data_IF_974233106213
#
_entry.id   IF_974233106213
#
_cell.length_a   1.000
_cell.length_b   1.000
_cell.length_c   1.000
_cell.angle_alpha   90.00
_cell.angle_beta   90.00
_cell.angle_gamma   90.00
#
_symmetry.space_group_name_H-M   'P 1'
#
loop_
_entity.id
_entity.type
_entity.pdbx_description
1 polymer ?
#
# COMPACT_ATOMS: atom_id res chain seq x y z
N UNK A 1 -47.46 -4.03 -40.66
CA UNK A 1 -47.35 -5.49 -40.25
C UNK A 1 -46.66 -5.44 -38.66
N UNK A 2 -47.24 -6.24 -37.74
CA UNK A 2 -46.46 -6.15 -36.71
C UNK A 2 -45.60 -6.81 -36.46
N UNK A 3 -43.85 -6.52 -35.83
CA UNK A 3 -42.95 -7.26 -35.15
C UNK A 3 -42.99 -8.67 -35.23
N UNK A 4 -44.58 -9.08 -34.66
CA UNK A 4 -44.59 -10.51 -34.45
C UNK A 4 -44.55 -11.50 -35.86
N UNK A 5 -45.24 -10.79 -36.88
CA UNK A 5 -45.08 -11.36 -38.20
C UNK A 5 -44.31 -11.37 -38.91
N UNK A 6 -43.28 -10.50 -39.14
CA UNK A 6 -41.65 -10.59 -39.41
C UNK A 6 -40.99 -11.57 -38.70
N UNK A 7 -41.13 -11.62 -37.46
CA UNK A 7 -40.23 -13.02 -36.50
C UNK A 7 -40.82 -14.53 -37.06
N UNK A 8 -41.95 -14.42 -36.84
CA UNK A 8 -42.76 -15.64 -37.16
C UNK A 8 -41.90 -16.00 -38.48
N UNK A 9 -42.03 -15.19 -40.22
CA UNK A 9 -41.79 -15.42 -41.13
C UNK A 9 -40.50 -15.59 -41.22
N UNK A 10 -39.37 -15.11 -40.46
CA UNK A 10 -37.86 -15.59 -40.31
C UNK A 10 -37.39 -16.38 -39.47
N UNK A 11 -38.45 -16.92 -38.76
CA UNK A 11 -38.05 -18.17 -37.17
C UNK A 11 -38.17 -19.35 -38.78
N UNK A 12 -39.41 -19.53 -39.49
CA UNK A 12 -39.81 -20.59 -40.08
C UNK A 12 -38.85 -20.57 -41.42
N UNK A 13 -38.21 -19.63 -41.82
CA UNK A 13 -37.30 -19.82 -42.72
C UNK A 13 -36.08 -20.52 -42.96
N UNK A 14 -35.81 -20.11 -41.42
CA UNK A 14 -34.24 -20.85 -40.48
C UNK A 14 -34.75 -22.22 -40.29
N UNK A 15 -35.76 -22.82 -39.78
CA UNK A 15 -36.15 -23.74 -39.14
C UNK A 15 -36.06 -25.04 -40.45
N UNK A 16 -36.28 -24.24 -41.46
CA UNK A 16 -35.76 -25.20 -42.76
C UNK A 16 -34.28 -25.61 -43.48
N UNK A 17 -33.36 -25.44 -42.71
CA UNK A 17 -32.23 -25.27 -43.42
C UNK A 17 -31.20 -26.00 -42.08
N UNK A 18 -31.76 -26.82 -40.98
CA UNK A 18 -30.80 -27.61 -40.47
C UNK A 18 -29.09 -27.02 -40.25
N UNK A 19 -28.99 -26.22 -39.81
CA UNK A 19 -27.77 -25.44 -39.83
C UNK A 19 -27.86 -24.63 -38.24
N UNK A 20 -26.54 -24.46 -37.30
CA UNK A 20 -26.84 -24.10 -36.00
C UNK A 20 -27.06 -22.50 -35.74
N UNK A 21 -27.29 -22.20 -35.23
CA UNK A 21 -28.10 -20.67 -35.70
C UNK A 21 -27.41 -19.69 -34.97
N UNK A 22 -26.55 -19.78 -33.73
CA UNK A 22 -25.47 -18.62 -33.51
C UNK A 22 -24.93 -17.32 -33.21
N UNK A 23 -24.19 -17.44 -34.89
CA UNK A 23 -23.82 -16.29 -35.12
C UNK A 23 -24.27 -15.21 -35.44
N UNK A 24 -25.71 -15.45 -36.47
CA UNK A 24 -26.76 -14.69 -37.45
C UNK A 24 -27.36 -14.08 -35.95
N UNK A 25 -27.73 -14.71 -34.70
CA UNK A 25 -28.90 -14.30 -33.77
C UNK A 25 -27.59 -13.42 -32.38
N UNK A 26 -26.39 -13.70 -32.73
CA UNK A 26 -25.85 -12.68 -31.53
C UNK A 26 -25.17 -11.19 -32.49
N UNK A 27 -25.39 -11.33 -33.79
CA UNK A 27 -24.50 -10.18 -34.81
C UNK A 27 -25.99 -9.20 -34.89
N UNK A 28 -26.96 -9.81 -34.93
CA UNK A 28 -28.25 -8.64 -34.38
C UNK A 28 -28.24 -8.13 -33.77
N UNK A 29 -28.42 -8.87 -32.64
CA UNK A 29 -28.58 -8.35 -31.36
C UNK A 29 -27.46 -7.21 -30.56
N UNK A 30 -26.17 -7.24 -31.14
CA UNK A 30 -25.04 -6.61 -30.24
C UNK A 30 -25.19 -5.27 -31.17
N UNK A 31 -25.47 -5.41 -32.37
CA UNK A 31 -25.53 -4.06 -33.21
C UNK A 31 -26.30 -3.09 -34.20
N UNK A 32 -27.71 -3.97 -33.21
CA UNK A 32 -28.76 -2.78 -33.04
C UNK A 32 -28.76 -2.05 -31.74
N UNK A 33 -27.96 -2.04 -30.93
CA UNK A 33 -27.86 -1.73 -30.04
C UNK A 33 -27.30 -0.44 -29.36
N UNK A 34 -26.26 -0.28 -29.67
CA UNK A 34 -25.38 0.89 -29.04
C UNK A 34 -24.22 2.07 -30.02
N UNK A 35 -24.30 2.23 -31.45
CA UNK A 35 -24.01 3.23 -32.05
C UNK A 35 -22.43 3.78 -31.86
N UNK A 36 -21.65 2.65 -31.87
CA UNK A 36 -20.18 2.83 -31.22
C UNK A 36 -19.04 2.61 -31.90
N UNK A 37 -18.61 3.26 -32.91
CA UNK A 37 -17.03 2.71 -34.16
C UNK A 37 -16.68 1.81 -33.41
N UNK A 38 -15.95 1.38 -32.10
CA UNK A 38 -15.35 0.72 -31.86
C UNK A 38 -15.75 -0.76 -32.20
N UNK A 39 -16.84 -1.49 -32.63
CA UNK A 39 -16.99 -2.63 -32.77
C UNK A 39 -16.59 -3.01 -34.48
N UNK A 40 -16.63 -1.78 -35.05
CA UNK A 40 -16.18 -2.37 -36.50
C UNK A 40 -14.72 -2.30 -36.34
N UNK A 41 -13.83 -1.68 -36.03
CA UNK A 41 -12.22 -2.33 -35.55
C UNK A 41 -12.37 -3.69 -34.83
N UNK A 42 -13.23 -3.93 -33.81
CA UNK A 42 -13.20 -5.54 -33.06
C UNK A 42 -13.78 -6.47 -34.42
N UNK A 43 -14.68 -6.19 -35.12
CA UNK A 43 -15.28 -7.18 -36.29
C UNK A 43 -13.83 -7.38 -37.32
N UNK A 44 -13.49 -5.92 -37.73
CA UNK A 44 -11.96 -5.96 -38.36
C UNK A 44 -10.66 -7.13 -37.85
N UNK A 45 -10.15 -6.90 -36.86
CA UNK A 45 -9.42 -7.69 -36.14
C UNK A 45 -10.45 -9.12 -36.17
N UNK A 46 -11.52 -9.96 -35.52
CA UNK A 46 -11.70 -10.47 -36.02
C UNK A 46 -11.86 -11.48 -37.29
N UNK A 47 -12.15 -10.34 -37.78
CA UNK A 47 -11.63 -11.09 -39.44
C UNK A 47 -10.60 -11.64 -39.93
N UNK A 48 -9.51 -10.58 -39.60
CA UNK A 48 -8.06 -10.70 -40.02
C UNK A 48 -7.48 -12.11 -39.75
N UNK A 49 -7.81 -11.99 -38.00
CA UNK A 49 -7.45 -13.34 -37.44
C UNK A 49 -7.83 -14.36 -37.72
N UNK A 50 -9.36 -14.84 -38.28
CA UNK A 50 -9.89 -15.74 -39.03
C UNK A 50 -9.14 -17.02 -39.72
N UNK A 51 -8.01 -16.65 -40.68
CA UNK A 51 -7.12 -17.65 -41.39
C UNK A 51 -6.53 -18.61 -40.78
N UNK A 52 -6.02 -17.46 -39.33
CA UNK A 52 -4.93 -18.09 -38.21
C UNK A 52 -5.90 -19.80 -37.50
N UNK A 53 -6.95 -19.38 -37.53
CA UNK A 53 -7.66 -19.93 -36.80
C UNK A 53 -9.06 -21.57 -37.37
N UNK A 54 -9.03 -20.98 -38.97
CA UNK A 54 -9.64 -21.77 -39.64
C UNK A 54 -8.98 -22.19 -41.46
N UNK A 55 -8.28 -23.08 -41.20
CA UNK A 55 -7.71 -23.76 -42.51
C UNK A 55 -8.52 -23.57 -43.92
N UNK A 56 -9.71 -23.14 -43.53
CA UNK A 56 -10.79 -23.33 -44.83
C UNK A 56 -10.31 -21.90 -46.01
N UNK A 57 -10.26 -20.98 -45.48
CA UNK A 57 -10.48 -19.38 -45.68
C UNK A 57 -9.17 -18.87 -46.37
N UNK A 58 -9.08 -18.69 -47.65
CA UNK A 58 -7.66 -18.26 -48.19
C UNK A 58 -7.09 -16.87 -47.73
N UNK A 59 -5.81 -16.75 -47.51
CA UNK A 59 -5.37 -16.15 -46.91
C UNK A 59 -5.43 -14.10 -47.59
N UNK A 60 -5.74 -14.03 -48.97
CA UNK A 60 -6.23 -12.91 -50.12
C UNK A 60 -7.53 -12.33 -49.43
N UNK A 61 -8.49 -13.48 -48.82
CA UNK A 61 -9.48 -12.74 -48.74
C UNK A 61 -9.57 -11.86 -47.49
N UNK A 62 -8.73 -12.62 -46.16
CA UNK A 62 -8.43 -12.09 -44.92
C UNK A 62 -7.97 -10.65 -45.50
N UNK A 63 -7.01 -10.50 -46.27
CA UNK A 63 -5.83 -9.03 -46.56
C UNK A 63 -6.88 -8.22 -47.54
N UNK A 64 -7.92 -8.68 -48.14
CA UNK A 64 -8.85 -7.71 -48.42
C UNK A 64 -9.58 -7.22 -47.57
N UNK A 65 -9.77 -7.92 -46.81
CA UNK A 65 -11.04 -7.51 -45.38
C UNK A 65 -10.35 -6.28 -44.85
N UNK A 66 -8.70 -6.86 -44.88
CA UNK A 66 -8.02 -5.93 -43.44
C UNK A 66 -7.95 -4.44 -44.52
N UNK A 67 -7.73 -4.63 -45.82
CA UNK A 67 -7.30 -3.33 -46.87
C UNK A 67 -9.35 -2.64 -46.70
N UNK A 68 -9.94 -3.28 -46.52
CA UNK A 68 -11.42 -3.11 -46.68
C UNK A 68 -11.77 -2.08 -45.02
N UNK A 69 -10.98 -2.81 -43.88
CA UNK A 69 -11.62 -2.53 -42.80
C UNK A 69 -11.09 -1.08 -42.63
N UNK A 70 -9.30 -1.10 -42.68
CA UNK A 70 -8.24 0.19 -42.91
C UNK A 70 -8.97 1.20 -43.44
N UNK A 71 -9.45 1.19 -44.71
CA UNK A 71 -9.59 2.28 -45.64
C UNK A 71 -11.39 2.68 -45.25
N UNK A 72 -12.52 1.78 -44.14
CA UNK A 72 -13.27 2.34 -43.19
C UNK A 72 -13.20 2.99 -42.21
N UNK A 73 -11.78 2.63 -41.48
CA UNK A 73 -11.40 3.26 -40.21
C UNK A 73 -11.14 4.90 -40.46
N UNK A 74 -12.05 5.45 -39.31
CA UNK A 74 -11.91 6.85 -39.53
C UNK A 74 -10.81 7.20 -39.34
N UNK A 75 -9.99 8.70 -39.86
CA UNK A 75 -8.91 8.79 -39.52
C UNK A 75 -8.55 9.40 -38.49
N UNK A 76 -9.43 9.60 -37.75
CA UNK A 76 -9.06 9.74 -35.84
C UNK A 76 -9.80 8.63 -35.34
N UNK A 77 -9.17 7.91 -34.26
CA UNK A 77 -9.52 6.92 -33.72
C UNK A 77 -10.80 7.15 -33.25
N UNK A 78 -11.81 6.65 -32.56
CA UNK A 78 -12.92 7.24 -31.45
C UNK A 78 -12.27 7.63 -30.24
N UNK A 79 -12.61 8.67 -29.87
CA UNK A 79 -11.56 9.24 -28.55
C UNK A 79 -11.67 8.45 -27.55
N UNK A 80 -12.71 6.67 -27.19
CA UNK A 80 -12.43 5.89 -26.03
C UNK A 80 -11.15 4.74 -26.84
N UNK A 81 -10.89 4.97 -27.68
CA UNK A 81 -9.35 4.17 -28.11
C UNK A 81 -8.10 4.68 -28.40
N UNK A 82 -8.48 6.49 -28.35
CA UNK A 82 -7.21 6.90 -27.96
C UNK A 82 -6.12 7.27 -26.61
N UNK A 83 -6.46 6.33 -25.52
CA UNK A 83 -5.90 5.90 -24.42
C UNK A 83 -5.74 4.29 -24.59
N UNK A 84 -6.18 3.90 -25.60
CA UNK A 84 -5.98 2.15 -25.57
C UNK A 84 -4.70 1.21 -25.72
N UNK A 85 -3.94 1.96 -25.96
CA UNK A 85 -2.35 1.78 -25.86
C UNK A 85 -1.98 1.72 -24.55
N UNK A 86 -2.03 2.99 -23.81
CA UNK A 86 -1.63 2.92 -22.27
C UNK A 86 -2.64 1.87 -21.14
N UNK A 87 -3.76 1.75 -21.98
CA UNK A 87 -4.49 0.79 -21.25
C UNK A 87 -3.68 -0.51 -20.94
N UNK A 88 -3.18 -1.06 -22.58
CA UNK A 88 -2.89 -1.81 -22.69
C UNK A 88 -1.60 -2.13 -21.82
N UNK A 89 -0.28 -1.10 -21.82
CA UNK A 89 0.48 -1.42 -20.88
C UNK A 89 0.28 -1.43 -19.53
N UNK A 90 -1.06 -0.51 -19.75
CA UNK A 90 -1.66 -0.51 -17.91
C UNK A 90 -1.53 -2.05 -17.13
N UNK A 91 -2.23 -2.63 -18.09
CA UNK A 91 -2.95 -4.13 -18.32
C UNK A 91 -1.29 -5.19 -17.63
N UNK A 92 -0.35 -4.68 -19.09
CA UNK A 92 0.95 -5.48 -18.86
C UNK A 92 1.71 -5.15 -17.72
N UNK A 93 1.34 -4.18 -16.69
CA UNK A 93 2.10 -3.39 -15.88
C UNK A 93 1.42 -3.95 -14.71
N UNK A 94 0.08 -4.59 -14.64
CA UNK A 94 -0.69 -5.03 -13.36
C UNK A 94 -0.22 -6.40 -13.26
N UNK A 95 -0.11 -6.93 -15.03
CA UNK A 95 0.75 -8.80 -14.80
C UNK A 95 1.70 -8.88 -14.31
N UNK A 96 2.74 -7.81 -14.94
CA UNK A 96 3.93 -8.26 -14.27
C UNK A 96 4.11 -7.83 -12.86
N UNK A 97 3.83 -6.74 -12.51
CA UNK A 97 3.44 -6.79 -10.96
C UNK A 97 2.63 -8.05 -9.84
N UNK A 98 2.12 -8.35 -10.71
CA UNK A 98 0.82 -9.39 -9.81
C UNK A 98 1.93 -10.78 -10.18
N UNK A 99 2.41 -10.99 -11.12
CA UNK A 99 3.64 -12.31 -11.30
C UNK A 99 4.71 -12.00 -9.83
N UNK A 100 5.07 -11.16 -10.13
CA UNK A 100 6.58 -10.76 -9.21
C UNK A 100 5.91 -10.98 -7.58
N UNK A 101 4.63 -10.31 -7.27
CA UNK A 101 4.06 -10.49 -6.04
C UNK A 101 3.73 -12.00 -5.88
N UNK A 102 3.12 -12.48 -6.56
CA UNK A 102 3.05 -14.61 -6.78
C UNK A 102 4.48 -15.11 -6.52
N UNK A 103 5.62 -14.82 -7.29
CA UNK A 103 6.85 -15.11 -6.94
C UNK A 103 7.49 -14.51 -5.37
N UNK A 104 6.99 -14.09 -5.25
CA UNK A 104 7.87 -13.35 -4.06
C UNK A 104 6.92 -14.30 -2.60
N UNK A 105 5.12 -14.75 -2.49
CA UNK A 105 4.64 -15.26 -1.42
C UNK A 105 4.85 -16.84 -1.60
N UNK A 106 5.22 -17.04 -2.96
CA UNK A 106 5.49 -18.70 -3.21
C UNK A 106 6.83 -18.78 -2.62
N UNK A 107 7.31 -18.08 -2.08
CA UNK A 107 9.02 -18.53 -1.65
C UNK A 107 9.25 -18.76 0.03
N UNK A 108 10.00 -19.98 0.41
CA UNK A 108 9.27 -20.57 1.69
C UNK A 108 10.70 -20.11 2.65
N UNK A 109 10.93 -19.19 3.21
CA UNK A 109 9.49 -18.81 4.42
C UNK A 109 9.56 -17.65 2.78
N UNK A 110 7.64 -17.25 2.66
CA UNK A 110 7.61 -15.86 1.73
C UNK A 110 8.44 -14.64 2.51
N UNK A 111 8.52 -13.83 1.29
CA UNK A 111 8.72 -12.66 0.94
C UNK A 111 8.27 -11.41 2.06
N UNK A 112 8.57 -11.05 3.75
CA UNK A 112 8.18 -10.00 3.77
C UNK A 112 9.34 -8.50 3.95
N UNK A 113 8.49 -7.23 4.54
CA UNK A 113 9.01 -6.05 4.16
C UNK A 113 10.67 -6.53 5.46
N UNK A 114 10.34 -7.32 6.00
CA UNK A 114 11.95 -7.64 6.91
C UNK A 114 12.40 -8.10 5.80
N UNK A 115 12.53 -8.73 4.79
CA UNK A 115 13.64 -8.92 4.00
C UNK A 115 13.91 -7.96 2.75
N UNK A 116 13.03 -7.19 2.89
CA UNK A 116 13.72 -5.64 2.39
C UNK A 116 14.24 -4.48 3.03
N UNK A 117 14.04 -4.56 4.34
CA UNK A 117 14.74 -3.99 5.27
C UNK A 117 16.28 -4.59 5.15
N UNK A 118 16.42 -5.97 5.33
CA UNK A 118 18.21 -6.83 5.23
C UNK A 118 18.78 -6.27 4.04
N UNK A 119 17.65 -6.04 2.78
CA UNK A 119 18.26 -6.42 1.40
C UNK A 119 18.98 -4.79 1.36
N UNK A 120 18.10 -3.65 1.68
CA UNK A 120 18.51 -2.33 1.91
C UNK A 120 19.58 -2.06 2.72
N UNK A 121 19.73 -2.74 3.96
CA UNK A 121 20.52 -2.70 4.51
C UNK A 121 21.93 -2.96 4.46
N UNK A 122 22.22 -4.23 3.07
CA UNK A 122 23.26 -4.71 2.49
C UNK A 122 23.31 -3.94 1.33
N UNK A 123 22.71 -3.60 0.30
CA UNK A 123 23.08 -2.92 -0.99
C UNK A 123 23.28 -1.65 -0.63
N UNK A 124 22.74 -0.64 0.33
CA UNK A 124 22.42 0.66 0.57
C UNK A 124 22.97 0.98 2.03
N UNK A 125 24.12 0.68 2.46
CA UNK A 125 24.37 0.53 3.83
C UNK A 125 23.93 2.35 4.86
N UNK A 126 24.71 3.45 3.49
CA UNK A 126 24.98 4.55 3.92
C UNK A 126 23.85 5.26 3.53
N UNK A 127 22.83 4.68 3.08
CA UNK A 127 22.00 5.50 2.34
C UNK A 127 20.94 5.79 3.38
N UNK A 128 20.14 7.14 3.38
CA UNK A 128 19.50 7.40 4.44
C UNK A 128 18.13 6.76 3.76
N UNK A 129 18.01 5.87 4.96
CA UNK A 129 16.25 5.18 4.77
C UNK A 129 15.07 6.69 4.94
N UNK A 130 14.85 7.16 6.20
CA UNK A 130 14.17 7.67 6.93
C UNK A 130 14.56 9.32 7.54
N UNK A 131 13.70 10.01 7.28
CA UNK A 131 14.38 11.72 7.59
C UNK A 131 13.03 11.88 8.64
N UNK A 132 13.10 12.27 9.77
CA UNK A 132 12.32 13.24 10.58
C UNK A 132 12.00 14.56 10.77
N UNK A 133 11.21 15.20 10.02
CA UNK A 133 11.33 16.73 9.95
C UNK A 133 10.75 17.79 11.44
N UNK A 134 10.78 18.79 11.28
CA UNK A 134 10.56 19.74 12.73
C UNK A 134 11.19 19.30 14.32
N UNK A 135 11.01 20.04 15.31
CA UNK A 135 11.50 19.53 16.35
C UNK A 135 11.78 18.29 16.70
N UNK A 136 13.47 18.25 17.10
CA UNK A 136 14.04 16.97 16.82
C UNK A 136 14.02 16.07 15.34
N UNK A 137 13.96 16.96 14.55
CA UNK A 137 14.90 16.58 13.50
C UNK A 137 15.85 15.45 13.22
N UNK A 138 15.59 14.37 12.52
CA UNK A 138 17.01 13.32 12.89
C UNK A 138 16.95 12.58 11.31
N UNK A 139 17.88 11.60 10.98
CA UNK A 139 17.73 11.06 10.20
C UNK A 139 18.69 9.62 10.73
N UNK A 140 18.09 8.24 9.49
CA UNK A 140 18.51 6.91 10.50
C UNK A 140 19.04 6.54 8.72
N UNK A 141 19.99 6.20 8.39
CA UNK A 141 20.51 5.01 7.50
C UNK A 141 20.15 3.75 7.44
N UNK A 142 20.10 2.86 6.14
CA UNK A 142 19.63 1.97 6.10
C UNK A 142 20.47 0.80 7.09
N UNK A 143 21.67 1.10 6.84
CA UNK A 143 22.47 0.44 8.14
C UNK A 143 22.34 0.23 9.87
N UNK A 144 21.89 1.71 10.17
CA UNK A 144 21.60 1.89 11.31
C UNK A 144 19.89 1.50 11.84
N UNK A 145 18.95 1.97 10.76
CA UNK A 145 17.62 1.21 10.82
C UNK A 145 17.49 -0.48 10.96
N UNK A 146 18.19 -1.14 10.18
CA UNK A 146 18.19 -2.75 10.48
C UNK A 146 19.59 -2.63 12.06
N UNK A 147 20.54 -2.13 12.25
CA UNK A 147 21.07 -2.41 13.42
C UNK A 147 20.02 -2.04 15.28
N UNK A 148 19.47 -1.06 14.72
CA UNK A 148 18.44 -0.91 15.92
C UNK A 148 17.52 -1.55 15.92
N UNK A 149 16.82 -1.88 14.40
CA UNK A 149 15.56 -3.05 14.67
C UNK A 149 16.22 -4.88 15.23
N UNK A 150 17.69 -4.65 15.06
CA UNK A 150 17.73 -6.08 15.63
C UNK A 150 18.43 -5.95 17.22
N UNK A 151 18.53 -4.75 17.42
CA UNK A 151 18.66 -4.15 19.04
C UNK A 151 17.16 -4.75 19.38
N UNK A 152 16.12 -4.21 19.45
CA UNK A 152 14.97 -4.08 20.11
C UNK A 152 14.44 -5.51 19.49
N UNK A 153 14.72 -6.02 18.68
CA UNK A 153 14.22 -7.82 18.91
C UNK A 153 14.75 -8.82 19.96
N UNK A 154 16.02 -8.44 19.39
CA UNK A 154 16.70 -9.14 20.88
C UNK A 154 16.39 -8.70 22.10
N UNK A 155 16.25 -7.26 22.38
CA UNK A 155 15.94 -7.08 23.71
C UNK A 155 13.99 -7.32 24.33
N UNK A 156 13.63 -7.43 22.84
CA UNK A 156 12.36 -8.09 22.95
C UNK A 156 11.90 -9.39 23.33
N UNK A 157 12.68 -10.72 22.69
CA UNK A 157 12.71 -11.73 22.87
C UNK A 157 12.11 -12.36 23.47
N UNK A 158 12.39 -12.31 24.17
CA UNK A 158 11.96 -13.10 25.82
C UNK A 158 10.65 -12.74 26.26
N UNK A 159 10.11 -11.66 26.20
CA UNK A 159 8.91 -10.95 26.31
C UNK A 159 7.72 -11.48 25.27
N UNK A 160 8.20 -11.94 24.34
CA UNK A 160 7.59 -12.38 23.29
C UNK A 160 7.48 -13.91 22.35
N UNK A 161 8.45 -14.64 23.42
CA UNK A 161 8.19 -15.95 23.21
C UNK A 161 6.94 -16.44 23.85
N UNK A 162 5.92 -17.38 22.90
CA UNK A 162 5.19 -18.21 23.84
C UNK A 162 5.79 -19.45 24.54
N UNK A 163 5.57 -19.83 25.65
CA UNK A 163 5.56 -20.80 26.65
C UNK A 163 5.20 -22.09 26.54
N UNK A 164 3.97 -21.62 25.86
CA UNK A 164 2.93 -22.92 25.46
C UNK A 164 2.81 -22.94 24.06
N UNK A 165 3.21 -22.29 23.18
CA UNK A 165 3.35 -22.55 22.11
C UNK A 165 4.77 -22.22 21.28
N UNK A 166 5.57 -23.17 20.89
CA UNK A 166 7.06 -22.89 20.35
C UNK A 166 6.86 -21.93 18.95
N UNK A 167 5.78 -22.31 18.53
CA UNK A 167 5.64 -21.87 16.51
C UNK A 167 4.60 -20.73 16.71
N UNK A 168 4.11 -20.38 17.92
CA UNK A 168 3.36 -18.61 17.68
C UNK A 168 3.99 -18.25 18.55
N UNK A 169 4.30 -16.81 17.74
CA UNK A 169 4.79 -15.25 18.38
C UNK A 169 3.82 -14.99 18.55
N UNK A 170 3.76 -14.16 19.87
CA UNK A 170 2.83 -13.17 20.57
C UNK A 170 2.91 -11.73 19.45
N UNK A 171 1.27 -11.12 19.60
CA UNK A 171 1.28 -9.85 19.26
C UNK A 171 1.98 -8.33 20.03
N UNK A 172 2.41 -7.52 19.39
CA UNK A 172 2.69 -6.49 20.58
C UNK A 172 2.09 -5.29 19.92
N UNK A 173 1.46 -4.41 20.86
CA UNK A 173 0.87 -3.17 20.41
C UNK A 173 1.97 -1.82 20.39
N UNK A 174 1.67 -0.70 19.62
CA UNK A 174 2.95 0.69 19.49
C UNK A 174 1.49 1.81 19.60
N UNK A 175 1.65 2.80 20.82
CA UNK A 175 1.11 3.70 21.07
C UNK A 175 1.92 5.12 21.06
N UNK A 176 2.33 5.35 19.57
CA UNK A 176 3.48 6.31 19.87
C UNK A 176 3.65 7.49 18.89
N UNK A 177 3.91 8.86 19.60
CA UNK A 177 3.31 10.17 19.10
C UNK A 177 4.45 10.20 17.73
N UNK A 178 3.94 10.97 16.60
CA UNK A 178 4.66 11.30 15.13
C UNK A 178 5.95 11.41 15.32
N UNK A 179 6.25 12.05 16.76
CA UNK A 179 7.64 12.70 16.94
C UNK A 179 8.47 11.69 17.43
N UNK A 180 7.94 10.58 17.53
CA UNK A 180 9.06 9.45 18.15
C UNK A 180 9.08 8.34 17.19
N UNK A 181 9.13 8.83 15.25
CA UNK A 181 8.16 8.25 14.22
C UNK A 181 9.32 6.72 14.11
N UNK A 182 10.81 7.46 14.13
CA UNK A 182 12.16 6.53 13.61
C UNK A 182 11.62 5.47 14.89
N UNK A 183 12.12 6.27 15.69
CA UNK A 183 12.38 5.02 17.37
C UNK A 183 10.97 3.62 17.16
N UNK A 184 9.95 4.33 17.07
CA UNK A 184 8.87 3.47 16.77
C UNK A 184 8.44 2.64 15.67
N UNK A 185 9.22 3.42 14.53
CA UNK A 185 9.71 1.79 13.21
C UNK A 185 11.15 1.42 13.56
N UNK A 186 12.14 1.47 14.09
CA UNK A 186 13.16 0.58 14.37
C UNK A 186 12.54 -0.52 15.79
N UNK A 187 11.53 -0.19 16.61
CA UNK A 187 10.99 -1.27 17.16
C UNK A 187 9.73 -1.80 16.42
N UNK A 188 9.01 -1.46 15.86
CA UNK A 188 8.32 -1.96 14.93
C UNK A 188 9.29 -3.12 13.66
N UNK A 189 10.03 -2.94 13.11
CA UNK A 189 11.07 -3.95 12.39
C UNK A 189 11.53 -5.01 13.39
N UNK A 190 12.00 -4.55 14.48
CA UNK A 190 12.20 -5.61 15.50
C UNK A 190 11.65 -6.62 15.69
N UNK A 191 10.26 -5.67 16.07
CA UNK A 191 9.39 -7.12 16.12
C UNK A 191 9.07 -7.44 15.10
N UNK A 192 8.97 -7.50 13.56
CA UNK A 192 8.15 -8.30 12.60
C UNK A 192 9.66 -9.04 12.48
N UNK A 193 11.14 -9.18 12.99
CA UNK A 193 11.98 -9.95 12.51
C UNK A 193 12.01 -11.14 13.21
N UNK A 194 11.64 -10.91 14.57
CA UNK A 194 10.88 -12.08 15.30
C UNK A 194 9.46 -12.80 14.64
N UNK A 195 9.00 -11.73 13.81
CA UNK A 195 7.89 -12.82 13.07
C UNK A 195 6.41 -12.33 14.14
N UNK A 196 6.76 -10.65 15.00
CA UNK A 196 5.78 -10.86 15.82
C UNK A 196 4.94 -9.83 15.21
N UNK A 197 3.40 -10.42 14.72
CA UNK A 197 2.44 -8.99 14.53
C UNK A 197 2.10 -8.08 15.36
N UNK A 198 2.12 -6.36 14.77
CA UNK A 198 2.10 -5.30 15.43
C UNK A 198 0.85 -4.72 15.36
N UNK A 199 0.31 -3.92 16.50
CA UNK A 199 -0.91 -3.13 16.35
C UNK A 199 -0.17 -1.89 16.13
N UNK A 200 -0.77 -1.09 15.23
CA UNK A 200 -0.39 0.74 15.77
C UNK A 200 -1.64 1.39 15.98
N UNK A 201 -1.84 1.80 17.24
CA UNK A 201 -2.68 2.52 17.91
C UNK A 201 -3.14 3.94 17.93
N UNK A 202 -3.65 4.33 17.69
CA UNK A 202 -3.99 5.76 17.61
C UNK A 202 -3.46 6.36 18.76
N UNK A 203 -2.30 6.78 18.83
CA UNK A 203 -1.65 7.67 20.50
C UNK A 203 -2.91 9.11 21.14
N UNK A 204 -3.43 9.15 19.94
CA UNK A 204 -4.43 10.25 20.92
C UNK A 204 -5.80 9.63 21.35
N UNK A 205 -6.07 8.40 21.27
CA UNK A 205 -6.82 7.63 21.73
C UNK A 205 -6.81 7.53 23.77
N UNK A 206 -7.53 7.50 24.28
CA UNK A 206 -7.80 7.76 25.90
C UNK A 206 -9.00 6.55 26.27
N UNK A 207 -8.72 6.08 27.81
CA UNK A 207 -9.78 5.38 28.80
C UNK A 207 -10.38 4.22 27.84
N UNK A 208 -11.18 4.25 27.44
CA UNK A 208 -12.26 3.10 26.91
C UNK A 208 -11.71 2.41 25.32
N UNK A 209 -11.51 3.34 24.71
CA UNK A 209 -11.06 3.26 23.72
C UNK A 209 -9.92 2.78 23.23
N UNK A 210 -8.38 3.21 24.19
CA UNK A 210 -7.56 3.08 24.19
C UNK A 210 -7.27 1.76 24.54
N UNK A 211 -7.85 0.87 25.80
CA UNK A 211 -7.41 0.08 26.23
C UNK A 211 -8.56 -1.00 25.38
N UNK A 212 -10.15 -0.95 25.12
CA UNK A 212 -10.08 -1.85 23.51
C UNK A 212 -9.39 -2.11 22.60
N UNK A 213 -8.53 -1.04 22.63
CA UNK A 213 -7.74 -1.22 20.66
C UNK A 213 -6.31 -1.97 21.40
N UNK A 214 -6.15 -2.33 22.62
CA UNK A 214 -4.98 -2.79 23.44
C UNK A 214 -5.09 -4.38 23.45
N UNK A 215 -6.52 -4.90 24.08
CA UNK A 215 -6.85 -5.64 24.34
C UNK A 215 -7.38 -6.71 23.42
N UNK A 216 -8.29 -5.52 22.15
CA UNK A 216 -8.73 -6.85 20.83
C UNK A 216 -7.92 -7.08 19.84
N UNK A 217 -6.59 -6.42 20.04
CA UNK A 217 -5.44 -6.96 19.30
C UNK A 217 -4.61 -8.30 19.66
N UNK A 218 -5.41 -8.77 20.79
CA UNK A 218 -4.49 -9.76 21.66
C UNK A 218 -2.68 -9.29 22.07
N UNK A 219 -2.24 -8.29 22.15
CA UNK A 219 -1.06 -7.62 22.49
C UNK A 219 -0.92 -8.22 24.14
N UNK A 220 0.43 -8.98 24.06
CA UNK A 220 0.90 -9.11 25.26
C UNK A 220 2.18 -8.06 25.54
N UNK A 221 2.35 -7.12 24.66
CA UNK A 221 3.29 -6.01 25.10
C UNK A 221 2.78 -4.73 24.41
N UNK A 222 2.70 -3.91 25.06
CA UNK A 222 2.59 -2.64 24.60
C UNK A 222 3.56 -1.90 24.63
N UNK A 223 3.92 -0.96 23.69
CA UNK A 223 5.47 0.11 23.68
C UNK A 223 4.60 1.46 23.47
N UNK A 224 4.58 2.22 24.57
CA UNK A 224 3.99 3.63 24.50
C UNK A 224 5.28 4.47 24.19
N UNK A 225 4.79 5.71 23.89
CA UNK A 225 5.66 6.84 24.37
C UNK A 225 5.50 7.83 25.01
N UNK A 226 6.57 8.07 26.38
CA UNK A 226 6.96 8.62 27.48
C UNK A 226 5.91 9.88 27.36
N UNK A 227 5.60 10.89 26.53
CA UNK A 227 4.85 11.68 26.26
C UNK A 227 3.63 11.69 26.59
N UNK A 228 3.01 10.13 26.78
CA UNK A 228 1.33 9.44 26.87
C UNK A 228 1.42 8.98 28.18
N UNK A 229 2.08 9.25 28.86
CA UNK A 229 2.04 8.72 30.44
C UNK A 229 0.73 8.52 30.71
N UNK A 230 0.06 9.82 30.95
CA UNK A 230 -1.46 9.95 31.40
C UNK A 230 -2.18 9.13 31.00
N UNK A 231 -2.52 8.74 29.66
CA UNK A 231 -3.37 8.37 28.98
C UNK A 231 -2.63 6.92 29.14
N UNK A 232 -1.65 6.48 29.27
CA UNK A 232 -1.45 4.89 29.81
C UNK A 232 -1.43 4.45 31.18
N UNK A 233 -1.31 5.38 32.44
CA UNK A 233 -1.77 5.35 33.78
C UNK A 233 -2.65 5.11 33.79
N UNK A 234 -4.21 5.77 33.13
CA UNK A 234 -5.42 5.49 33.29
C UNK A 234 -6.02 4.27 32.99
N UNK A 235 -5.45 3.33 32.37
CA UNK A 235 -6.13 2.12 31.68
C UNK A 235 -4.82 0.95 32.20
N UNK A 236 -3.48 1.52 33.08
CA UNK A 236 -2.41 0.50 33.13
C UNK A 236 -2.92 -0.72 34.25
N UNK A 237 -3.33 -0.39 34.70
CA UNK A 237 -4.05 -1.34 36.29
C UNK A 237 -4.84 -2.72 35.11
N UNK A 238 -5.72 -2.43 34.14
CA UNK A 238 -6.51 -2.93 33.56
C UNK A 238 -5.53 -3.73 32.67
N UNK A 239 -4.58 -3.43 31.89
CA UNK A 239 -3.68 -3.84 31.17
C UNK A 239 -2.66 -4.94 32.01
N UNK A 240 -2.51 -4.57 33.07
CA UNK A 240 -1.25 -5.41 34.27
C UNK A 240 -2.43 -7.11 34.87
N UNK A 241 -3.45 -6.78 34.98
CA UNK A 241 -4.62 -7.66 35.30
C UNK A 241 -4.55 -8.43 34.39
N UNK A 242 -4.40 -8.10 32.95
CA UNK A 242 -4.45 -8.66 31.82
C UNK A 242 -3.02 -9.79 30.89
N UNK A 243 -2.07 -9.22 32.20
CA UNK A 243 -0.38 -9.52 31.91
C UNK A 243 -0.15 -9.45 30.69
N UNK A 244 -0.71 -7.77 30.10
CA UNK A 244 0.46 -6.61 29.45
C UNK A 244 1.60 -6.61 29.61
N UNK A 245 2.85 -7.14 29.40
CA UNK A 245 3.96 -5.94 29.57
C UNK A 245 3.83 -4.53 28.83
N UNK A 246 3.88 -3.71 29.78
CA UNK A 246 3.94 -2.52 29.21
C UNK A 246 5.88 -1.95 29.59
N UNK A 247 6.18 -0.86 27.99
CA UNK A 247 7.18 0.03 27.95
C UNK A 247 7.14 1.03 27.88
N UNK A 248 7.99 2.14 28.47
CA UNK A 248 8.60 3.37 27.68
C UNK A 248 8.97 3.45 26.64
N UNK A 249 8.52 4.20 24.81
CA UNK A 249 9.66 4.21 24.28
C UNK A 249 11.10 5.44 24.61
N UNK A 250 11.98 4.66 26.12
CA UNK A 250 12.78 6.14 26.10
C UNK A 250 14.17 5.02 27.20
N UNK A 251 14.47 6.41 27.51
CA UNK A 251 15.18 5.82 28.58
C UNK A 251 14.97 5.59 30.07
N UNK A 252 13.85 6.16 30.46
CA UNK A 252 13.27 6.08 31.86
C UNK A 252 12.34 6.07 32.04
N UNK A 253 11.58 4.93 32.98
CA UNK A 253 10.37 4.99 33.26
C UNK A 253 9.81 5.86 34.60
N UNK A 254 9.01 6.68 34.58
CA UNK A 254 8.27 6.59 35.77
C UNK A 254 7.17 6.32 36.57
N UNK A 255 6.81 5.32 35.47
CA UNK A 255 5.85 4.55 35.69
C UNK A 255 5.69 3.23 36.79
N UNK A 256 5.83 2.97 38.03
CA UNK A 256 5.70 1.36 38.36
C UNK A 256 5.15 0.38 37.46
N UNK A 257 6.11 -0.90 37.40
CA UNK A 257 5.11 -2.04 36.55
C UNK A 257 5.66 -1.27 34.80
N UNK A 258 5.92 -0.57 34.34
CA UNK A 258 6.21 0.09 33.44
C UNK A 258 7.65 -0.30 33.16
N UNK A 259 8.34 -0.79 31.87
CA UNK A 259 10.05 -0.60 32.02
C UNK A 259 10.54 0.18 30.94
N UNK A 260 11.69 0.66 30.69
CA UNK A 260 12.29 1.33 29.95
C UNK A 260 13.00 0.81 28.64
N UNK A 261 12.51 1.13 27.39
CA UNK A 261 12.12 0.00 26.32
C UNK A 261 13.97 0.53 25.92
N UNK A 262 14.64 1.41 25.68
CA UNK A 262 15.27 2.24 25.28
C UNK A 262 16.92 1.79 25.84
N UNK A 263 16.77 2.09 27.06
CA UNK A 263 17.91 0.55 28.11
C UNK A 263 18.32 -0.76 27.79
N UNK A 264 17.28 -1.51 27.34
CA UNK A 264 17.37 -2.71 27.26
C UNK A 264 17.85 -2.90 25.94
N UNK A 265 17.26 -2.20 24.91
CA UNK A 265 17.85 -1.65 23.30
C UNK A 265 19.39 -1.87 23.51
N UNK A 266 20.01 -0.61 23.72
CA UNK A 266 21.01 -0.15 23.89
C UNK A 266 22.29 -1.29 23.99
N UNK A 267 21.76 -2.34 25.41
CA UNK A 267 22.03 -3.11 25.87
C UNK A 267 22.48 -4.37 25.19
N UNK A 268 21.61 -4.85 24.11
CA UNK A 268 21.06 -5.59 23.41
C UNK A 268 22.39 -5.66 22.35
N UNK A 269 22.90 -6.96 21.46
CA UNK A 269 23.61 -7.13 20.43
C UNK A 269 22.95 -6.65 19.34
N UNK A 270 23.48 -6.17 18.37
CA UNK A 270 23.31 -5.50 17.43
C UNK A 270 23.48 -6.80 15.70
N UNK A 271 23.45 -7.73 16.24
CA UNK A 271 23.49 -9.04 15.79
C UNK A 271 22.60 -9.35 14.37
N UNK A 272 22.66 -9.65 12.86
CA UNK A 272 21.69 -10.34 12.75
C UNK A 272 20.34 -11.42 12.99
N UNK A 273 19.21 -11.02 13.43
CA UNK A 273 18.06 -11.67 14.05
C UNK A 273 17.78 -13.17 12.76
N UNK A 274 18.15 -14.55 13.55
CA UNK A 274 17.81 -15.39 12.32
C UNK A 274 16.74 -15.33 11.85
N UNK A 275 16.87 -15.68 10.54
CA UNK A 275 15.71 -16.35 9.95
C UNK A 275 14.56 -16.78 10.10
N UNK A 276 15.29 -18.47 10.50
CA UNK A 276 14.50 -18.91 11.47
C UNK A 276 13.52 -18.27 12.16
N UNK A 277 13.30 -17.77 12.95
CA UNK A 277 12.84 -17.39 14.00
C UNK A 277 11.21 -16.38 13.51
N UNK A 278 11.13 -16.33 12.20
CA UNK A 278 9.94 -16.48 11.53
C UNK A 278 9.81 -17.04 10.09
N UNK A 279 10.69 -18.59 10.32
CA UNK A 279 10.32 -19.37 9.09
C UNK A 279 8.75 -19.81 9.33
N UNK A 280 8.26 -19.80 10.26
CA UNK A 280 6.79 -20.83 10.47
C UNK A 280 5.47 -19.40 9.52
N UNK A 281 6.13 -17.94 9.41
CA UNK A 281 4.83 -17.31 8.83
C UNK A 281 4.64 -17.69 7.49
N UNK A 282 3.65 -17.35 7.23
CA UNK A 282 2.38 -17.88 6.15
C UNK A 282 1.93 -16.49 5.38
N UNK A 283 2.00 -16.35 4.24
CA UNK A 283 1.78 -14.57 4.10
C UNK A 283 -0.31 -14.29 4.17
N UNK A 284 -0.62 -15.10 4.29
CA UNK A 284 -1.98 -15.65 4.97
C UNK A 284 -2.07 -14.98 7.02
N UNK A 285 -1.23 -15.08 7.50
CA UNK A 285 -1.09 -15.03 8.53
C UNK A 285 -0.63 -12.57 8.76
N UNK A 286 -1.36 -12.60 10.24
CA UNK A 286 -1.47 -11.14 10.11
C UNK A 286 -0.21 -10.94 10.46
N UNK A 287 0.26 -9.65 9.72
CA UNK A 287 1.85 -9.11 10.06
C UNK A 287 1.10 -7.38 10.76
N UNK A 288 -0.03 -6.91 10.27
CA UNK A 288 -0.44 -5.75 11.20
C UNK A 288 -2.06 -5.24 11.50
N UNK A 289 -2.03 -4.74 12.66
CA UNK A 289 -3.28 -4.30 12.94
C UNK A 289 -3.51 -2.71 12.48
N UNK A 290 -4.28 -1.74 12.01
CA UNK A 290 -4.41 -0.92 12.43
C UNK A 290 -6.25 -0.32 12.71
N UNK A 291 -6.12 -0.10 13.78
CA UNK A 291 -7.56 0.90 14.03
C UNK A 291 -7.90 1.82 13.45
N UNK A 292 -9.68 1.71 13.18
CA UNK A 292 -10.70 2.54 12.50
C UNK A 292 -11.41 2.84 13.64
N UNK A 293 -11.92 4.20 13.63
CA UNK A 293 -13.01 4.52 14.49
C UNK A 293 -14.02 4.08 14.94
N UNK A 294 -14.50 3.21 13.35
CA UNK A 294 -15.79 2.76 13.77
C UNK A 294 -17.14 2.77 13.75
N UNK A 295 -18.10 2.33 12.89
CA UNK A 295 -19.84 3.08 13.40
C UNK A 295 -20.38 2.91 14.85
N UNK A 296 -19.72 1.73 15.22
CA UNK A 296 -20.11 1.24 17.18
C UNK A 296 -19.71 2.20 18.08
N UNK A 297 -18.71 3.01 17.40
CA UNK A 297 -17.95 4.35 18.48
C UNK A 297 -16.84 3.62 19.47
N UNK A 298 -16.51 2.17 19.39
CA UNK A 298 -15.06 1.35 19.61
C UNK A 298 -14.21 1.37 18.68
N UNK A 299 -12.93 1.58 18.28
CA UNK A 299 -12.03 1.37 17.05
C UNK A 299 -12.21 -0.24 16.98
N UNK A 300 -12.30 -0.35 15.49
CA UNK A 300 -11.96 -1.74 15.11
C UNK A 300 -10.52 -2.46 14.27
N UNK A 301 -10.22 -2.89 14.40
CA UNK A 301 -8.84 -3.67 13.87
C UNK A 301 -9.10 -3.75 12.34
N UNK A 302 -8.35 -3.11 11.26
CA UNK A 302 -8.08 -3.83 10.13
C UNK A 302 -7.00 -4.82 10.50
N UNK A 303 -7.28 -6.01 10.19
CA UNK A 303 -6.24 -7.30 10.16
C UNK A 303 -5.71 -6.89 8.48
N UNK A 304 -4.13 -6.89 8.90
CA UNK A 304 -3.51 -7.00 7.26
C UNK A 304 -2.49 -8.24 7.54
N UNK A 305 -2.59 -8.95 6.87
CA UNK A 305 -2.05 -10.32 6.30
C UNK A 305 -0.90 -9.37 5.80
N UNK A 306 0.79 -10.47 5.60
CA UNK A 306 1.80 -10.23 5.34
C UNK A 306 1.27 -10.21 3.91
N UNK A 307 0.81 -10.64 2.65
CA UNK A 307 0.58 -10.76 1.66
C UNK A 307 0.00 -9.29 0.89
N UNK A 308 -1.34 -8.62 1.54
CA UNK A 308 -1.77 -7.22 1.95
C UNK A 308 -0.73 -6.29 1.82
N UNK A 309 0.29 -6.63 3.04
CA UNK A 309 1.46 -5.11 3.32
C UNK A 309 2.14 -5.22 1.94
N UNK A 310 2.11 -6.73 1.71
CA UNK A 310 3.48 -6.33 0.09
C UNK A 310 2.65 -5.74 -0.78
N UNK A 311 1.53 -6.43 -1.57
CA UNK A 311 0.51 -5.48 -2.37
C UNK A 311 0.74 -4.35 -2.49
N UNK A 312 0.15 -3.41 -0.89
CA UNK A 312 0.13 -2.30 -1.00
C UNK A 312 1.53 -1.88 -0.95
N UNK A 313 2.53 -2.13 -0.30
CA UNK A 313 4.17 -1.60 -0.71
C UNK A 313 4.26 -1.12 -2.01
N UNK A 314 4.24 -2.08 -2.88
CA UNK A 314 4.27 -1.98 -4.35
C UNK A 314 3.82 -1.66 -5.06
N UNK A 315 2.94 0.25 -4.23
CA UNK A 315 1.93 0.57 -4.85
C UNK A 315 3.10 2.00 -5.34
N UNK A 316 3.81 2.33 -4.57
CA UNK A 316 4.50 3.47 -4.86
C UNK A 316 5.33 3.13 -6.64
N UNK A 317 5.99 1.79 -6.40
CA UNK A 317 6.42 1.44 -8.01
C UNK A 317 5.80 1.22 -9.05
N UNK A 318 4.70 1.02 -9.01
CA UNK A 318 3.66 0.89 -9.68
C UNK A 318 2.54 2.20 -9.97
N UNK A 319 3.06 2.97 -9.40
CA UNK A 319 3.27 4.71 -9.84
C UNK A 319 3.65 5.49 -10.26
N UNK A 320 5.25 4.84 -10.69
CA UNK A 320 6.22 5.07 -10.86
C UNK A 320 7.43 6.01 -10.38
N UNK A 321 7.11 5.70 -9.21
CA UNK A 321 8.34 5.93 -8.24
C UNK A 321 9.28 4.99 -8.45
N UNK A 322 10.47 5.30 -8.09
CA UNK A 322 11.69 4.43 -7.87
C UNK A 322 12.77 4.88 -6.47
N UNK A 323 14.18 3.97 -6.72
CA UNK A 323 15.20 3.85 -5.86
C UNK A 323 15.94 5.32 -5.58
N UNK A 324 15.53 6.15 -6.43
CA UNK A 324 16.51 7.21 -6.27
C UNK A 324 15.49 8.36 -5.86
N UNK A 325 14.02 8.10 -5.73
CA UNK A 325 13.41 9.24 -5.25
C UNK A 325 12.95 9.38 -3.35
N UNK A 326 12.78 10.09 -3.27
CA UNK A 326 12.48 11.43 -1.73
C UNK A 326 10.97 11.44 -2.03
N UNK A 327 10.38 10.41 -0.77
CA UNK A 327 9.19 11.05 -0.71
C UNK A 327 8.76 10.79 0.44
N UNK A 328 7.58 12.23 0.41
CA UNK A 328 7.28 12.94 1.63
C UNK A 328 5.82 12.56 2.05
N UNK A 329 5.96 11.91 3.22
CA UNK A 329 4.49 11.48 4.40
C UNK A 329 4.67 12.05 5.00
N UNK A 330 3.70 12.55 5.11
CA UNK A 330 2.89 13.92 5.99
C UNK A 330 1.58 13.14 6.96
N UNK A 331 1.22 11.70 6.74
CA UNK A 331 0.15 10.92 6.96
C UNK A 331 0.51 10.13 8.25
N UNK A 332 -0.57 10.18 9.12
CA UNK A 332 -0.15 9.32 10.50
C UNK A 332 -0.25 7.86 9.95
N UNK A 333 1.21 7.15 11.19
CA UNK A 333 1.60 5.92 10.79
C UNK A 333 1.05 4.86 11.53
N UNK A 334 -0.30 5.31 12.33
CA UNK A 334 -0.93 4.84 12.58
C UNK A 334 -2.19 4.29 11.54
N UNK A 335 -2.02 4.90 10.58
CA UNK A 335 -3.08 4.45 9.19
C UNK A 335 -1.89 3.71 8.37
N UNK A 336 -2.83 2.87 7.55
CA UNK A 336 -2.31 2.23 6.12
C UNK A 336 -1.60 2.91 5.24
N UNK A 337 -1.96 4.45 4.61
CA UNK A 337 -2.01 5.13 3.93
C UNK A 337 -0.12 5.69 4.54
N UNK A 338 -0.08 6.02 5.68
CA UNK A 338 1.59 6.99 6.31
C UNK A 338 2.53 5.87 5.85
N UNK A 339 1.86 4.40 6.57
CA UNK A 339 2.83 2.96 7.01
C UNK A 339 3.40 2.55 6.31
N UNK A 340 1.91 2.06 5.62
CA UNK A 340 2.08 0.90 4.62
C UNK A 340 2.78 1.33 2.78
N UNK A 341 1.76 2.26 2.73
CA UNK A 341 1.96 3.39 1.28
C UNK A 341 3.28 3.74 1.14
N UNK A 342 3.51 4.55 2.52
CA UNK A 342 4.64 5.48 2.63
C UNK A 342 5.87 4.79 3.14
N UNK A 343 6.66 4.43 4.51
CA UNK A 343 7.48 4.23 4.99
C UNK A 343 7.15 2.59 4.39
N UNK A 344 6.68 1.46 4.59
CA UNK A 344 7.08 0.19 3.89
C UNK A 344 7.22 0.27 2.58
N UNK A 345 6.39 1.23 1.80
CA UNK A 345 6.60 1.40 0.07
C UNK A 345 7.97 1.97 0.12
N UNK A 346 8.62 2.75 0.63
CA UNK A 346 9.78 3.08 0.36
C UNK A 346 11.08 2.43 0.72
N UNK A 347 10.65 1.40 1.88
CA UNK A 347 11.93 0.14 2.40
C UNK A 347 11.50 -0.43 1.34
N UNK A 348 10.36 -0.83 0.58
CA UNK A 348 10.50 -1.58 -0.63
C UNK A 348 11.04 -1.41 -1.70
N UNK A 349 10.91 -0.15 -2.42
CA UNK A 349 11.30 0.33 -3.15
C UNK A 349 13.04 0.59 -3.10
N UNK A 350 13.74 0.92 -1.84
CA UNK A 350 14.91 1.45 -1.40
C UNK A 350 15.17 2.80 -1.70
N UNK A 351 13.89 3.55 -1.42
CA UNK A 351 13.44 4.81 -1.57
C UNK A 351 13.80 6.00 -0.47
N UNK A 352 14.20 7.04 -0.25
CA UNK A 352 14.04 8.06 1.36
C UNK A 352 12.95 7.91 1.45
N UNK A 353 12.71 8.41 2.52
CA UNK A 353 11.30 8.25 3.25
C UNK A 353 11.39 9.73 4.25
N UNK A 354 10.68 11.01 3.60
CA UNK A 354 10.91 12.11 4.67
C UNK A 354 9.51 12.12 5.53
N UNK A 355 9.57 12.40 6.82
CA UNK A 355 8.77 11.73 7.36
C UNK A 355 8.38 13.51 8.48
N UNK A 356 6.96 13.90 8.09
CA UNK A 356 6.62 15.42 9.13
C UNK A 356 5.64 14.65 9.98
N UNK A 357 5.65 15.17 11.22
CA UNK A 357 5.42 15.21 12.39
C UNK A 357 3.95 15.37 12.49
N UNK A 358 3.27 16.36 11.49
CA UNK A 358 2.63 17.04 11.46
C UNK A 358 2.35 17.12 10.03
N UNK A 359 1.03 17.34 8.81
CA UNK A 359 1.21 18.16 7.96
C UNK A 359 1.06 20.06 8.37
N UNK A 360 1.59 21.02 7.67
CA UNK A 360 1.33 21.69 7.79
C UNK A 360 1.49 22.64 6.39
N UNK A 361 0.38 23.08 5.49
CA UNK A 361 0.54 24.15 4.48
C UNK A 361 1.31 24.67 4.28
N UNK A 362 1.24 25.93 5.23
CA UNK A 362 2.19 27.10 5.01
C UNK A 362 3.69 26.35 4.66
N UNK A 363 4.24 25.27 5.38
CA UNK A 363 5.77 24.71 5.43
C UNK A 363 6.21 23.54 4.28
N UNK A 364 4.66 23.15 3.83
CA UNK A 364 4.81 21.72 2.76
C UNK A 364 5.68 21.79 1.83
N UNK A 365 5.65 23.20 1.01
CA UNK A 365 6.67 23.47 -0.40
C UNK A 365 7.92 23.32 0.19
N UNK A 366 8.11 24.43 1.33
CA UNK A 366 9.48 24.55 2.05
C UNK A 366 10.13 23.17 2.44
N UNK A 367 9.44 22.01 2.85
CA UNK A 367 9.49 21.11 3.59
C UNK A 367 10.57 19.88 2.24
N UNK A 368 9.46 20.28 1.00
CA UNK A 368 9.90 19.74 -0.36
C UNK A 368 11.38 20.35 -1.05
N UNK A 369 11.36 21.32 -0.61
CA UNK A 369 12.62 22.34 -1.48
C UNK A 369 13.59 21.53 -0.95
N UNK A 370 13.70 21.94 0.88
CA UNK A 370 14.48 21.38 1.53
C UNK A 370 15.25 20.09 2.09
N UNK A 371 14.24 19.39 1.41
CA UNK A 371 14.69 17.78 1.53
C UNK A 371 14.89 17.09 0.57
N UNK A 372 14.75 17.68 -0.95
CA UNK A 372 14.91 17.23 -2.63
C UNK A 372 13.41 15.83 -2.74
N UNK A 373 12.45 16.60 -2.02
CA UNK A 373 10.98 16.13 -2.57
C UNK A 373 10.88 15.46 -3.62
N UNK A 374 10.51 14.53 -3.96
CA UNK A 374 10.08 14.01 -5.74
C UNK A 374 9.19 13.47 -5.31
N UNK A 375 8.57 13.36 -4.45
CA UNK A 375 6.98 12.21 -4.69
C UNK A 375 6.40 12.55 -3.33
N UNK A 376 5.29 13.35 -3.49
CA UNK A 376 4.25 13.71 -2.45
C UNK A 376 3.09 12.35 -2.47
N UNK A 377 3.11 11.84 -0.98
CA UNK A 377 1.55 11.19 -0.55
C UNK A 377 0.63 12.26 -0.30
N UNK A 378 -0.62 12.06 -0.60
CA UNK A 378 -1.92 12.79 -0.24
C UNK A 378 -2.64 12.15 -0.08
N UNK A 379 -3.69 12.32 0.72
CA UNK A 379 -4.89 12.19 1.22
C UNK A 379 -5.59 13.21 0.49
N UNK A 380 -7.42 13.57 -0.31
CA UNK A 380 -8.17 14.27 -0.27
C UNK A 380 -7.61 15.87 -0.03
N UNK A 381 -7.89 16.08 1.21
CA UNK A 381 -7.52 16.79 2.30
C UNK A 381 -6.29 17.68 2.52
N UNK A 382 -5.65 16.71 2.11
CA UNK A 382 -4.12 17.15 2.09
C UNK A 382 -3.96 18.31 0.85
N UNK A 383 -4.24 17.94 -0.48
CA UNK A 383 -4.24 18.58 -1.49
C UNK A 383 -5.71 19.72 -1.50
N UNK A 384 -6.53 19.61 -0.49
CA UNK A 384 -7.30 20.67 -0.67
C UNK A 384 -7.00 22.17 0.38
N UNK A 385 -5.85 21.30 1.53
CA UNK A 385 -5.71 22.64 1.74
C UNK A 385 -4.41 23.36 1.20
N UNK A 386 -3.50 22.40 0.38
CA UNK A 386 -2.62 23.53 -0.31
C UNK A 386 -3.35 23.99 -1.29
N UNK A 387 -4.31 23.46 -1.98
CA UNK A 387 -5.09 24.65 -2.99
C UNK A 387 -5.57 25.89 -2.37
N UNK A 388 -5.81 25.87 -1.18
CA UNK A 388 -6.47 27.17 -0.04
C UNK A 388 -5.48 27.98 0.24
N UNK A 389 -4.30 28.23 0.37
CA UNK A 389 -3.20 28.64 0.89
C UNK A 389 -2.85 29.50 -0.35
N UNK A 390 -2.22 31.02 -0.16
CA UNK A 390 -2.23 31.86 -1.08
C UNK A 390 -1.43 31.31 -2.09
N UNK A 391 -1.15 31.48 -3.20
CA UNK A 391 0.07 31.25 -3.79
C UNK A 391 1.43 32.14 -3.78
N UNK A 392 2.49 31.04 -3.76
CA UNK A 392 3.53 31.69 -3.66
C UNK A 392 4.80 31.61 -4.99
N UNK A 393 5.14 32.63 -5.04
CA UNK A 393 6.19 32.45 -6.52
C UNK A 393 6.83 30.83 -6.45
N UNK A 394 7.37 30.71 -4.95
CA UNK A 394 8.43 29.72 -4.93
C UNK A 394 7.48 28.13 -4.78
N UNK A 395 6.36 28.36 -5.23
CA UNK A 395 5.38 26.80 -4.91
C UNK A 395 5.65 25.93 -6.00
N UNK A 396 6.19 26.78 -7.60
CA UNK A 396 6.74 25.78 -8.18
C UNK A 396 8.16 25.70 -8.50
N UNK A 397 8.61 26.34 -7.27
CA UNK A 397 10.43 25.74 -7.21
C UNK A 397 10.41 24.57 -6.22
N UNK A 398 10.35 23.98 -6.80
CA UNK A 398 10.24 22.03 -5.89
C UNK A 398 10.80 20.86 -7.10
N UNK A 399 11.16 19.81 -6.43
CA UNK A 399 11.71 18.97 -7.18
C UNK A 399 10.08 17.80 -7.24
N UNK A 400 9.35 17.80 -7.17
CA UNK A 400 8.35 17.49 -6.89
C UNK A 400 7.99 16.69 -8.04
N UNK A 401 7.87 15.54 -9.02
CA UNK A 401 7.36 15.19 -9.95
C UNK A 401 6.13 14.19 -10.30
N UNK A 402 5.89 13.89 -8.81
CA UNK A 402 5.08 12.91 -8.48
C UNK A 402 4.17 13.17 -7.47
N UNK A 403 2.93 13.20 -7.38
CA UNK A 403 1.53 13.37 -6.20
C UNK A 403 0.70 11.99 -6.12
N UNK A 404 0.71 11.34 -5.21
CA UNK A 404 0.38 9.53 -5.25
C UNK A 404 -0.68 9.84 -3.90
N UNK A 405 -2.07 9.54 -3.98
CA UNK A 405 -3.01 9.39 -3.24
C UNK A 405 -4.49 9.28 -3.33
N UNK A 406 -5.30 9.45 -2.72
CA UNK A 406 -6.98 8.84 -2.44
C UNK A 406 -7.47 10.72 -2.08
N UNK A 407 -8.88 10.00 -2.74
CA UNK A 407 -9.45 11.08 -2.50
C UNK A 407 -10.04 12.31 -2.87
N UNK A 408 -9.07 12.80 -4.05
CA UNK A 408 -9.54 14.21 -4.74
C UNK A 408 -11.02 14.35 -4.85
N UNK A 409 -11.77 15.06 -4.95
CA UNK A 409 -13.13 15.36 -5.44
C UNK A 409 -12.62 16.38 -6.13
N UNK A 410 -13.54 16.73 -6.93
CA UNK A 410 -13.34 18.03 -8.30
C UNK A 410 -12.88 19.42 -7.41
N UNK A 411 -12.04 20.05 -7.75
CA UNK A 411 -11.85 20.91 -7.06
C UNK A 411 -11.64 22.30 -7.68
N UNK A 412 -12.73 22.61 -7.63
CA UNK A 412 -12.86 24.46 -8.40
C UNK A 412 -11.97 25.03 -9.16
N UNK A 413 -11.17 25.48 -8.19
CA UNK A 413 -10.21 26.53 -7.76
C UNK A 413 -8.48 25.54 -8.03
N UNK A 414 -8.29 24.90 -8.34
CA UNK A 414 -7.02 24.56 -8.43
C UNK A 414 -5.99 24.41 -9.56
N UNK A 415 -5.59 25.50 -9.87
CA UNK A 415 -4.22 26.00 -10.92
C UNK A 415 -3.28 24.80 -10.96
N UNK A 416 -2.97 24.85 -11.77
CA UNK A 416 -1.15 24.05 -11.93
C UNK A 416 -0.05 24.61 -11.39
N UNK A 417 -0.12 24.33 -9.47
CA UNK A 417 0.40 24.33 -8.18
C UNK A 417 1.80 23.32 -8.09
#
# INVERSE_FOLDING_TARGET
>A
MGVWQKLTFLLLLLLGLRQPPWPAAMAVALRWFLGDPACFVLLGLALLARPWISSWMPHWLSLVAAAVTLTLLPPQLPPRLRWLHKDVAYVFKILSCALKIRRLLNRQPPETFVNALERQAQARPDQVAFVCTGPGACSITNSQLDARACQAAWALKARLKDTTNQQATKTAALLVLPSKNIPALTVFLGLAKLGCPVAWINPYGRGMPLLHSVLSSGASVLIVDPDLQESLEEVLPKLLAENICCFYLGHTSPTPGVEALEVAMDAAPSDPVPASLRANIQWQNPALFIYTSGTTGLPKPAILSHERVLQVSKMLSFCGATADDVVYVVLPLYHTAGLILGVLGCLELGATCVLAPKFSASRFWADCRQHGVTVIQYVGEVLRYLCNVPEKPEDKIHPVRLAMGNGLRAIQKCGTR
#
